data_IF_213314278402
#
_entry.id   IF_213314278402
#
_cell.length_a   1.000
_cell.length_b   1.000
_cell.length_c   1.000
_cell.angle_alpha   90.00
_cell.angle_beta   90.00
_cell.angle_gamma   90.00
#
_symmetry.space_group_name_H-M   'P 1'
#
loop_
_entity.id
_entity.type
_entity.pdbx_description
1 polymer ?
#
# COMPACT_ATOMS: atom_id res chain seq x y z
N UNK A 1 -29.32 -5.67 -12.28
CA UNK A 1 -28.82 -5.79 -11.17
C UNK A 1 -27.33 -5.61 -11.11
N UNK A 2 -26.90 -5.84 -12.75
CA UNK A 2 -25.26 -6.07 -12.84
C UNK A 2 -24.72 -4.52 -13.38
N UNK A 3 -25.92 -4.11 -13.99
CA UNK A 3 -25.52 -2.23 -14.06
C UNK A 3 -25.44 -1.48 -13.16
N UNK A 4 -26.23 -1.46 -11.88
CA UNK A 4 -25.90 -0.68 -10.84
C UNK A 4 -25.01 -0.87 -9.83
N UNK A 5 -24.33 -2.31 -9.54
CA UNK A 5 -23.11 -2.76 -9.44
C UNK A 5 -21.95 -2.34 -10.22
N UNK A 6 -22.03 -2.23 -11.74
CA UNK A 6 -21.00 -1.22 -12.32
C UNK A 6 -21.05 -0.09 -12.32
N UNK A 7 -21.87 0.61 -11.85
CA UNK A 7 -22.29 1.91 -12.00
C UNK A 7 -21.71 2.79 -10.21
N UNK A 8 -22.17 1.52 -9.98
CA UNK A 8 -21.42 2.21 -8.32
C UNK A 8 -20.29 1.73 -7.86
N UNK A 9 -19.73 0.89 -8.27
CA UNK A 9 -18.24 0.43 -8.67
C UNK A 9 -17.39 1.67 -9.37
N UNK A 10 -18.48 2.17 -10.55
CA UNK A 10 -17.19 3.62 -11.11
C UNK A 10 -17.78 4.39 -10.42
N UNK A 11 -18.88 5.07 -10.08
CA UNK A 11 -19.23 5.67 -9.48
C UNK A 11 -18.03 6.39 -7.61
N UNK A 12 -18.03 4.92 -6.87
CA UNK A 12 -17.44 5.09 -6.11
C UNK A 12 -15.64 5.25 -6.43
N UNK A 13 -15.55 4.35 -7.51
CA UNK A 13 -13.93 4.51 -8.20
C UNK A 13 -13.81 6.27 -8.61
N UNK A 14 -14.86 6.73 -9.05
CA UNK A 14 -14.52 7.91 -9.60
C UNK A 14 -14.71 8.93 -7.91
N UNK A 15 -15.22 8.78 -7.33
CA UNK A 15 -14.95 9.61 -5.43
C UNK A 15 -14.03 9.24 -5.41
N UNK A 16 -12.89 7.87 -5.05
CA UNK A 16 -11.95 7.52 -4.48
C UNK A 16 -10.75 8.63 -5.55
N UNK A 17 -11.05 8.29 -6.57
CA UNK A 17 -9.79 8.51 -7.59
C UNK A 17 -10.02 10.26 -7.82
N UNK A 18 -10.76 10.97 -7.77
CA UNK A 18 -10.78 12.59 -8.12
C UNK A 18 -11.19 13.50 -7.13
N UNK A 19 -11.51 13.09 -5.41
CA UNK A 19 -11.79 14.43 -4.97
C UNK A 19 -10.85 14.68 -3.73
N UNK A 20 -9.79 13.89 -3.92
CA UNK A 20 -8.61 14.25 -3.29
C UNK A 20 -7.33 15.35 -3.90
N UNK A 21 -7.62 16.71 -3.77
CA UNK A 21 -7.12 18.10 -3.73
C UNK A 21 -5.38 17.36 -4.45
N UNK A 22 -4.80 17.10 -5.42
CA UNK A 22 -3.45 17.68 -6.01
C UNK A 22 -3.41 17.31 -7.34
N UNK A 23 -2.81 18.37 -8.41
CA UNK A 23 -3.04 18.81 -9.54
C UNK A 23 -2.36 16.99 -10.07
N UNK A 24 -3.37 16.52 -10.83
CA UNK A 24 -3.49 15.42 -11.91
C UNK A 24 -1.43 14.65 -12.10
N UNK A 25 -1.23 13.95 -11.80
CA UNK A 25 0.06 13.19 -12.53
C UNK A 25 -0.34 13.03 -13.78
N UNK A 26 0.66 13.26 -15.01
CA UNK A 26 0.35 13.39 -16.63
C UNK A 26 -0.30 11.73 -17.19
N UNK A 27 -1.50 11.58 -17.36
CA UNK A 27 -2.25 10.97 -18.03
C UNK A 27 -3.50 10.53 -17.58
N UNK A 28 -4.50 10.80 -19.02
CA UNK A 28 -5.72 10.61 -18.33
C UNK A 28 -6.43 9.52 -18.30
N UNK A 29 -7.73 9.50 -17.21
CA UNK A 29 -8.40 8.30 -16.70
C UNK A 29 -8.47 7.20 -17.00
N UNK A 30 -8.44 6.64 -18.10
CA UNK A 30 -8.23 5.45 -18.65
C UNK A 30 -6.35 4.97 -18.40
N UNK A 31 -5.72 5.49 -18.15
CA UNK A 31 -4.45 4.85 -17.94
C UNK A 31 -4.56 4.64 -16.41
N UNK A 32 -5.09 5.41 -15.86
CA UNK A 32 -5.11 4.95 -14.40
C UNK A 32 -5.67 4.11 -13.83
N UNK A 33 -6.50 3.48 -14.41
CA UNK A 33 -7.53 2.28 -14.49
C UNK A 33 -6.70 0.84 -15.02
N UNK A 34 -6.40 1.34 -15.93
CA UNK A 34 -5.19 0.13 -16.67
C UNK A 34 -4.07 -0.61 -15.53
N UNK A 35 -3.45 0.95 -15.06
CA UNK A 35 -2.72 0.85 -13.88
C UNK A 35 -3.22 0.40 -12.61
N UNK A 36 -4.19 0.87 -12.31
CA UNK A 36 -4.88 -0.42 -10.78
C UNK A 36 -4.59 -1.84 -11.12
N UNK A 37 -5.21 -2.43 -11.44
CA UNK A 37 -5.20 -4.07 -12.36
C UNK A 37 -3.32 -4.31 -11.30
N UNK A 38 -2.51 -3.93 -11.88
CA UNK A 38 -0.91 -4.49 -11.72
C UNK A 38 -0.78 -3.45 -10.01
N UNK A 39 -1.50 -2.77 -10.11
CA UNK A 39 -1.50 -2.56 -8.35
C UNK A 39 -1.98 -3.62 -7.53
N UNK A 40 -3.02 -3.70 -8.10
CA UNK A 40 -4.37 -4.71 -6.75
C UNK A 40 -3.58 -6.26 -7.13
N UNK A 41 -3.00 -6.64 -7.97
CA UNK A 41 -2.20 -7.96 -8.41
C UNK A 41 -1.17 -7.97 -7.37
N UNK A 42 -0.11 -6.89 -7.39
CA UNK A 42 1.07 -6.58 -6.44
C UNK A 42 0.85 -6.77 -4.85
N UNK A 43 -0.42 -5.75 -4.43
CA UNK A 43 -1.22 -5.80 -3.60
C UNK A 43 -1.28 -7.66 -2.72
N UNK A 44 -2.30 -8.01 -3.68
CA UNK A 44 -3.12 -9.32 -3.42
C UNK A 44 -1.40 -10.51 -2.81
N UNK A 45 -0.77 -10.07 -3.65
CA UNK A 45 0.85 -10.96 -3.53
C UNK A 45 1.46 -10.77 -2.24
N UNK A 46 1.27 -9.37 -1.55
CA UNK A 46 1.90 -8.69 -0.35
C UNK A 46 0.92 -9.57 0.71
N UNK A 47 -0.49 -9.62 0.28
CA UNK A 47 -1.33 -10.44 1.20
C UNK A 47 -0.85 -11.98 1.62
N UNK A 48 -1.02 -12.36 0.32
CA UNK A 48 -0.97 -13.98 0.60
C UNK A 48 0.71 -13.83 1.05
N UNK A 49 1.53 -13.68 0.60
CA UNK A 49 3.07 -13.33 1.36
C UNK A 49 2.90 -13.80 2.76
N UNK A 50 2.05 -12.31 3.10
CA UNK A 50 2.25 -11.73 4.52
C UNK A 50 1.24 -13.03 5.50
N UNK A 51 0.55 -13.51 4.79
CA UNK A 51 -0.67 -14.31 5.23
C UNK A 51 0.06 -16.26 5.62
N UNK A 52 1.15 -16.60 4.75
CA UNK A 52 2.13 -17.58 4.83
C UNK A 52 2.57 -17.31 5.35
N UNK A 53 3.81 -16.03 5.26
CA UNK A 53 4.82 -15.56 6.35
C UNK A 53 4.05 -15.75 8.03
N UNK A 54 2.79 -15.26 8.66
CA UNK A 54 2.50 -15.59 9.61
C UNK A 54 1.43 -17.00 10.07
N UNK A 55 1.15 -17.80 9.13
CA UNK A 55 0.80 -18.84 9.29
C UNK A 55 1.82 -20.08 9.71
N UNK A 56 3.19 -19.67 9.11
CA UNK A 56 4.10 -20.19 9.55
C UNK A 56 5.07 -19.81 10.70
N UNK A 57 4.76 -18.67 11.17
CA UNK A 57 5.17 -18.32 12.70
C UNK A 57 3.95 -19.15 13.86
N UNK A 58 2.78 -18.90 13.43
CA UNK A 58 1.93 -19.61 14.21
C UNK A 58 1.73 -21.30 14.60
N UNK A 59 2.31 -21.92 13.06
CA UNK A 59 2.54 -23.26 13.51
C UNK A 59 3.86 -23.69 13.94
N UNK A 60 4.60 -22.54 14.47
CA UNK A 60 5.80 -22.95 14.93
C UNK A 60 6.84 -23.48 13.90
N UNK A 61 6.80 -23.19 12.58
CA UNK A 61 7.68 -23.69 11.55
C UNK A 61 8.42 -22.35 11.04
N UNK A 62 8.33 -21.30 11.59
CA UNK A 62 9.46 -20.08 11.41
C UNK A 62 9.20 -19.67 12.97
N UNK A 63 10.26 -18.83 13.32
CA UNK A 63 9.98 -18.45 14.59
C UNK A 63 9.63 -16.52 14.09
N UNK A 64 9.26 -16.39 15.42
CA UNK A 64 8.79 -15.16 15.31
C UNK A 64 9.84 -14.01 14.67
N UNK A 65 10.15 -12.85 13.88
CA UNK A 65 10.78 -12.22 13.77
C UNK A 65 11.55 -10.88 15.07
N UNK A 66 11.72 -10.01 14.75
CA UNK A 66 12.34 -9.16 15.23
C UNK A 66 11.13 -7.91 15.33
N UNK A 67 9.75 -8.30 15.77
CA UNK A 67 9.59 -6.80 15.88
C UNK A 67 9.70 -5.74 15.63
N UNK A 68 9.19 -4.63 15.05
CA UNK A 68 9.80 -3.07 15.39
C UNK A 68 9.16 -2.13 14.32
N UNK A 69 9.47 -0.92 14.41
CA UNK A 69 9.14 0.10 14.15
C UNK A 69 10.10 0.68 13.04
N UNK A 70 9.96 0.47 11.78
CA UNK A 70 10.63 1.17 10.89
C UNK A 70 9.87 2.25 10.20
N UNK A 71 10.35 3.32 10.12
CA UNK A 71 10.46 4.52 9.11
C UNK A 71 11.12 4.48 7.83
N UNK A 72 9.60 4.50 6.98
CA UNK A 72 9.35 4.64 6.07
C UNK A 72 9.34 5.61 4.88
N UNK A 73 10.14 6.43 4.04
CA UNK A 73 10.31 7.82 3.34
C UNK A 73 9.23 7.76 2.73
N UNK A 74 8.06 9.00 3.03
CA UNK A 74 7.08 9.41 1.95
C UNK A 74 7.19 9.88 0.34
N UNK A 75 8.29 10.24 0.52
CA UNK A 75 8.98 10.52 -1.18
C UNK A 75 7.75 11.77 -1.55
N UNK A 76 7.21 11.58 -2.96
CA UNK A 76 6.65 12.44 -3.49
C UNK A 76 5.32 11.97 -3.55
N UNK A 77 4.82 11.40 -2.46
CA UNK A 77 3.28 10.58 -2.19
C UNK A 77 2.24 11.72 -1.51
N UNK A 78 1.25 11.78 -2.45
CA UNK A 78 0.73 12.62 -1.88
C UNK A 78 -0.41 11.87 -0.67
N UNK A 79 -1.19 13.10 0.16
CA UNK A 79 -2.19 12.64 1.12
C UNK A 79 -2.63 11.21 0.76
N UNK A 80 -3.63 11.23 -0.40
CA UNK A 80 -4.51 10.11 -0.95
C UNK A 80 -3.22 8.63 -0.99
N UNK A 81 -1.93 9.25 -1.58
CA UNK A 81 -0.65 7.92 -1.88
C UNK A 81 -0.51 7.25 -0.75
N UNK A 82 -0.08 8.04 0.66
CA UNK A 82 -0.03 8.19 2.08
C UNK A 82 -1.13 6.79 2.00
N UNK A 83 -2.61 7.45 2.50
CA UNK A 83 -3.48 6.85 3.16
C UNK A 83 -3.85 5.11 2.41
N UNK A 84 -3.22 4.96 1.05
CA UNK A 84 -3.17 4.19 -0.17
C UNK A 84 -2.07 3.03 0.64
N UNK A 85 -1.19 3.41 1.00
CA UNK A 85 0.76 2.90 1.57
C UNK A 85 -0.04 2.19 2.74
N UNK A 86 -0.40 3.09 3.57
CA UNK A 86 -0.94 2.87 4.87
C UNK A 86 -2.15 1.49 4.88
N UNK A 87 -3.21 1.51 3.88
CA UNK A 87 -4.41 0.32 3.91
C UNK A 87 -3.79 -0.82 2.93
N UNK A 88 -2.70 -0.60 1.95
CA UNK A 88 -1.66 -1.91 1.54
C UNK A 88 -1.37 -2.46 2.51
N UNK A 89 -0.54 -1.83 3.38
CA UNK A 89 0.29 -2.62 4.10
C UNK A 89 -0.48 -3.29 5.21
N UNK A 90 -2.21 -2.93 5.78
CA UNK A 90 -2.33 -3.33 6.72
C UNK A 90 -3.66 -4.37 6.67
N UNK A 91 -3.17 -4.25 4.69
CA UNK A 91 -4.32 -5.78 4.21
C UNK A 91 -3.39 -7.02 4.15
N UNK A 92 -1.86 -6.35 4.55
CA UNK A 92 -1.11 -7.55 4.36
C UNK A 92 -0.48 -7.95 5.82
N UNK A 93 -0.91 -9.12 6.55
CA UNK A 93 -0.67 -9.61 8.00
C UNK A 93 1.13 -9.70 8.05
N UNK A 94 1.43 -9.08 8.69
CA UNK A 94 2.76 -8.66 9.27
C UNK A 94 3.06 -7.40 9.13
N UNK A 95 2.39 -6.70 9.03
CA UNK A 95 3.21 -5.06 8.87
C UNK A 95 1.28 -3.90 9.00
N UNK A 96 1.83 -2.64 10.26
CA UNK A 96 0.97 -1.83 9.75
C UNK A 96 1.26 -0.85 10.08
N UNK A 97 0.55 0.28 9.63
CA UNK A 97 0.87 1.78 9.27
C UNK A 97 0.47 2.44 11.29
N UNK A 98 1.76 2.64 12.04
CA UNK A 98 1.32 2.91 13.10
C UNK A 98 0.77 4.75 12.74
N UNK A 99 1.31 5.77 12.47
CA UNK A 99 1.58 6.84 12.31
C UNK A 99 2.48 7.76 10.85
N UNK A 100 1.91 8.82 10.93
CA UNK A 100 3.02 9.68 9.53
C UNK A 100 2.89 11.04 10.07
N UNK A 101 4.05 11.05 9.81
CA UNK A 101 5.33 12.28 10.70
C UNK A 101 5.60 13.13 9.22
N UNK A 102 4.35 14.33 8.85
CA UNK A 102 4.59 15.25 8.13
C UNK A 102 6.20 16.15 7.84
N UNK A 103 6.43 16.80 9.49
CA UNK A 103 7.92 17.16 9.63
C UNK A 103 8.73 16.57 8.81
N UNK A 104 8.85 15.35 9.16
CA UNK A 104 10.26 14.85 9.38
C UNK A 104 9.51 13.59 7.44
N UNK A 105 8.75 13.72 7.37
CA UNK A 105 8.15 13.18 5.78
C UNK A 105 8.04 11.49 5.72
N UNK A 106 8.06 11.00 6.81
CA UNK A 106 8.33 9.74 7.04
C UNK A 106 6.76 9.39 7.47
N UNK A 107 6.45 7.55 7.01
CA UNK A 107 5.29 7.00 7.48
C UNK A 107 5.93 5.84 8.24
N UNK A 108 5.43 5.76 9.31
CA UNK A 108 5.87 4.96 10.82
C UNK A 108 5.01 3.60 10.92
N UNK A 109 5.88 2.56 10.45
CA UNK A 109 5.42 1.46 10.16
C UNK A 109 5.81 -0.20 11.26
N UNK A 110 4.68 -0.47 12.15
CA UNK A 110 4.68 -1.75 13.15
C UNK A 110 5.53 -2.46 12.07
N UNK A 111 6.44 -3.27 12.25
CA UNK A 111 6.32 -4.92 11.30
C UNK A 111 6.70 -6.00 12.33
N UNK A 112 6.39 -7.48 12.34
CA UNK A 112 6.44 -8.39 12.61
C UNK A 112 7.62 -9.05 12.79
N UNK A 113 8.29 -8.74 11.20
CA UNK A 113 10.24 -8.72 11.24
C UNK A 113 10.73 -7.51 10.96
N UNK A 114 11.34 -6.99 11.60
CA UNK A 114 12.37 -5.37 11.21
C UNK A 114 13.68 -5.48 11.42
N UNK A 115 14.55 -7.57 11.26
CA UNK A 115 15.75 -7.52 10.80
C UNK A 115 16.10 -6.58 10.47
N UNK A 116 15.94 -6.37 8.97
CA UNK A 116 16.24 -5.85 7.93
C UNK A 116 15.40 -4.34 7.89
N UNK A 117 15.21 -2.89 8.49
CA UNK A 117 14.68 -1.98 8.34
C UNK A 117 15.12 -1.55 7.20
N UNK A 118 16.07 -1.70 5.86
CA UNK A 118 16.46 -1.08 4.74
C UNK A 118 15.52 -1.82 3.44
N UNK A 119 15.34 -3.26 4.06
CA UNK A 119 14.76 -4.33 3.45
C UNK A 119 13.01 -4.26 3.11
N UNK A 120 12.62 -3.77 4.52
CA UNK A 120 11.42 -2.80 4.20
C UNK A 120 11.18 -2.10 3.80
N UNK A 121 12.38 -0.55 4.06
CA UNK A 121 11.91 0.52 3.34
C UNK A 121 11.87 0.31 1.80
N UNK A 122 12.70 -0.52 1.12
CA UNK A 122 13.44 -1.13 0.12
C UNK A 122 11.76 -1.86 -0.70
N UNK A 123 10.76 -2.36 -0.31
CA UNK A 123 9.79 -2.96 0.21
C UNK A 123 8.54 -2.07 -0.44
N UNK A 124 8.44 -1.39 0.52
CA UNK A 124 7.20 0.05 0.18
C UNK A 124 7.96 0.84 -0.93
N UNK A 125 8.96 1.19 -1.12
CA UNK A 125 9.56 1.74 -1.84
C UNK A 125 9.68 1.26 -3.49
N UNK A 126 9.45 0.29 -3.78
CA UNK A 126 9.35 -0.74 -4.91
C UNK A 126 8.09 -0.82 -5.10
N UNK A 127 6.70 -1.20 -4.08
CA UNK A 127 5.30 -1.39 -4.70
C UNK A 127 5.13 -0.10 -4.92
N UNK A 128 5.26 1.02 -4.41
CA UNK A 128 5.09 2.77 -4.87
C UNK A 128 5.14 2.86 -6.08
N UNK A 129 6.93 2.73 -6.05
CA UNK A 129 7.44 3.17 -7.79
C UNK A 129 7.37 2.63 -9.12
N UNK A 130 7.45 1.10 -8.85
CA UNK A 130 6.45 0.18 -9.63
C UNK A 130 4.55 0.41 -9.99
N UNK A 131 4.06 0.27 -8.82
CA UNK A 131 2.91 -0.14 -9.33
C UNK A 131 2.18 1.01 -8.85
N UNK A 132 2.00 1.78 -7.36
CA UNK A 132 0.62 2.24 -6.71
C UNK A 132 1.13 4.01 -7.41
N UNK A 133 2.34 4.45 -7.76
CA UNK A 133 2.67 6.11 -8.10
C UNK A 133 1.95 6.34 -9.26
N UNK A 134 1.42 5.32 -10.45
CA UNK A 134 0.82 5.20 -11.68
C UNK A 134 -1.14 5.66 -11.19
N UNK A 135 -1.23 4.99 -9.84
CA UNK A 135 -2.93 5.43 -9.39
C UNK A 135 -2.62 6.22 -8.75
N UNK A 136 -2.33 5.92 -7.59
CA UNK A 136 -2.43 7.07 -6.69
C UNK A 136 -0.69 7.31 -5.78
N UNK A 137 -0.40 8.68 -7.05
CA UNK A 137 0.73 9.32 -6.61
C UNK A 137 1.06 9.64 -5.50
#
# INVERSE_FOLDING_TARGET
>A
LGSLFAAGALLFCRRVLLEDAHPPPQGGVGRRVVAFVPFSLAVLGHVAVGTWQVALIILGLRPLGAPGVVAVPIEDRTEAGVAVSGLAATLSPGELLLDVDWERRVMLFHVIDAHDPDAVREHHRKLYRRHQRRVFP
#
